data_IF_760132159613
#
_entry.id   IF_760132159613
#
_cell.length_a   1.000
_cell.length_b   1.000
_cell.length_c   1.000
_cell.angle_alpha   90.00
_cell.angle_beta   90.00
_cell.angle_gamma   90.00
#
_symmetry.space_group_name_H-M   'P 1'
#
loop_
_entity.id
_entity.type
_entity.pdbx_description
1 polymer ?
#
# COMPACT_ATOMS: atom_id res chain seq x y z
N UNK A 1 2.09 -0.57 -12.69
CA UNK A 1 2.59 -0.21 -11.40
C UNK A 1 3.50 -1.55 -10.34
N UNK A 2 2.48 -2.30 -10.78
CA UNK A 2 2.82 -3.69 -9.46
C UNK A 2 4.75 -4.20 -9.89
N UNK A 3 4.91 -4.61 -10.83
CA UNK A 3 6.32 -4.62 -11.05
C UNK A 3 7.33 -3.52 -11.07
N UNK A 4 6.84 -2.77 -11.19
CA UNK A 4 7.80 -1.48 -10.81
C UNK A 4 7.88 -1.11 -8.96
N UNK A 5 7.06 -1.63 -8.56
CA UNK A 5 7.11 -1.38 -7.10
C UNK A 5 7.47 -2.20 -6.75
N UNK A 6 7.46 -3.39 -6.96
CA UNK A 6 8.83 -4.71 -5.96
C UNK A 6 10.40 -4.32 -6.67
N UNK A 7 10.26 -3.94 -8.26
CA UNK A 7 11.90 -3.62 -8.27
C UNK A 7 12.21 -2.59 -7.65
N UNK A 8 11.20 -1.54 -7.35
CA UNK A 8 11.64 -0.21 -6.38
C UNK A 8 11.83 -1.10 -4.73
N UNK A 9 11.38 -1.65 -4.35
CA UNK A 9 11.13 -2.56 -3.16
C UNK A 9 12.63 -3.30 -3.05
N UNK A 10 12.78 -4.46 -4.45
CA UNK A 10 14.07 -4.51 -4.21
C UNK A 10 15.38 -3.95 -4.05
N UNK A 11 15.33 -2.80 -4.72
CA UNK A 11 16.77 -1.98 -4.67
C UNK A 11 16.54 -1.23 -3.48
N UNK A 12 16.25 -0.93 -2.43
CA UNK A 12 15.73 -0.09 -1.16
C UNK A 12 15.41 -1.59 -0.15
N UNK A 13 15.61 -2.81 -0.60
CA UNK A 13 15.14 -3.32 1.24
C UNK A 13 16.06 -3.56 2.11
N UNK A 14 17.48 -3.25 1.66
CA UNK A 14 18.23 -2.82 3.09
C UNK A 14 18.19 -1.95 3.52
N UNK A 15 18.23 -0.55 2.83
CA UNK A 15 17.92 0.44 3.59
C UNK A 15 16.61 0.74 4.44
N UNK A 16 15.28 0.11 3.89
CA UNK A 16 14.62 -0.31 4.81
C UNK A 16 14.53 -1.19 6.55
N UNK A 17 15.63 -2.59 6.01
CA UNK A 17 15.98 -3.30 7.12
C UNK A 17 16.62 -2.17 8.08
N UNK A 18 17.54 -1.32 7.55
CA UNK A 18 18.37 -0.63 8.12
C UNK A 18 17.79 0.33 9.30
N UNK A 19 16.52 0.65 8.73
CA UNK A 19 15.46 1.71 9.62
C UNK A 19 14.74 1.24 10.31
N UNK A 20 14.92 -0.19 10.68
CA UNK A 20 14.07 -1.43 11.28
C UNK A 20 14.51 -0.77 12.77
N UNK A 21 13.82 0.30 13.26
CA UNK A 21 13.81 0.93 14.60
C UNK A 21 13.10 0.71 15.69
N UNK A 22 12.06 0.34 15.63
CA UNK A 22 10.78 0.26 16.48
C UNK A 22 9.60 -0.62 16.08
N UNK A 23 9.52 -1.76 17.08
CA UNK A 23 9.81 -2.18 18.85
C UNK A 23 10.92 -2.90 18.38
N UNK A 24 11.10 -3.44 17.68
CA UNK A 24 12.23 -4.77 17.97
C UNK A 24 12.91 -4.20 16.36
N UNK A 25 14.12 -4.52 15.93
CA UNK A 25 14.99 -3.93 15.08
C UNK A 25 15.72 -5.36 14.89
N UNK A 26 14.57 -6.31 14.25
CA UNK A 26 15.05 -7.62 13.87
C UNK A 26 15.82 -7.72 12.35
N UNK A 27 15.99 -6.53 11.51
CA UNK A 27 16.57 -6.03 10.84
C UNK A 27 15.54 -6.51 9.39
N UNK A 28 14.77 -7.12 9.63
CA UNK A 28 13.60 -7.69 8.40
C UNK A 28 12.76 -7.31 7.09
N UNK A 29 12.32 -5.84 8.28
CA UNK A 29 11.40 -5.12 7.52
C UNK A 29 11.13 -4.96 5.90
N UNK A 30 12.26 -4.89 5.17
CA UNK A 30 12.03 -4.52 3.97
C UNK A 30 12.30 -6.21 2.97
N UNK A 31 13.04 -7.04 3.79
CA UNK A 31 12.91 -8.04 3.50
C UNK A 31 11.60 -8.80 3.25
N UNK A 32 10.41 -8.80 4.52
CA UNK A 32 9.56 -8.89 4.73
C UNK A 32 8.47 -8.36 3.35
N UNK A 33 8.64 -6.66 3.12
CA UNK A 33 7.74 -6.19 2.27
C UNK A 33 8.27 -6.82 1.02
N UNK A 34 9.43 -6.90 0.50
CA UNK A 34 9.54 -7.43 -0.56
C UNK A 34 9.25 -8.90 -1.32
N UNK A 35 9.11 -9.41 0.24
CA UNK A 35 8.63 -11.27 -0.16
C UNK A 35 6.81 -10.92 -0.41
N UNK A 36 6.79 -10.59 0.18
CA UNK A 36 5.33 -10.18 0.50
C UNK A 36 4.72 -10.08 -0.99
N UNK A 37 5.10 -8.26 -1.77
CA UNK A 37 4.77 -7.82 -2.73
C UNK A 37 4.86 -8.90 -4.07
N UNK A 38 6.13 -9.52 -4.21
CA UNK A 38 7.16 -9.86 -5.17
C UNK A 38 5.47 -11.64 -5.42
N UNK A 39 5.05 -11.96 -3.82
CA UNK A 39 3.68 -12.88 -3.86
C UNK A 39 2.77 -12.54 -4.47
N UNK A 40 2.16 -10.89 -4.34
CA UNK A 40 1.13 -10.55 -4.87
C UNK A 40 1.20 -10.37 -6.31
N UNK A 41 2.19 -9.87 -6.91
CA UNK A 41 2.45 -9.87 -8.37
C UNK A 41 2.57 -10.45 -8.85
N UNK A 42 3.35 -12.34 -8.43
CA UNK A 42 3.33 -12.97 -9.14
C UNK A 42 2.33 -13.69 -9.55
N UNK A 43 0.97 -13.22 -8.20
CA UNK A 43 -0.51 -13.96 -8.36
C UNK A 43 -1.30 -12.83 -9.45
N UNK A 44 -0.99 -12.00 -9.10
CA UNK A 44 -1.37 -10.80 -10.35
C UNK A 44 -1.31 -11.08 -11.48
N UNK A 45 0.34 -11.20 -11.80
CA UNK A 45 0.12 -11.63 -13.50
C UNK A 45 -0.41 -12.97 -14.02
N UNK A 46 -1.10 -13.73 -13.63
CA UNK A 46 -1.38 -14.89 -14.03
C UNK A 46 -2.48 -14.56 -15.13
N UNK A 47 -2.70 -13.49 -15.98
CA UNK A 47 -3.36 -13.65 -17.18
C UNK A 47 -4.67 -12.87 -16.92
N UNK A 48 -5.24 -12.12 -16.04
CA UNK A 48 -6.48 -11.34 -16.70
C UNK A 48 -5.83 -9.71 -17.07
N UNK A 49 -6.63 -8.71 -17.87
CA UNK A 49 -6.66 -7.32 -17.95
C UNK A 49 -7.81 -6.35 -17.41
N UNK A 50 -8.35 -7.78 -16.54
CA UNK A 50 -9.82 -6.84 -15.84
C UNK A 50 -8.99 -6.30 -14.47
N UNK A 51 -8.73 -5.22 -14.05
CA UNK A 51 -8.46 -4.55 -13.08
C UNK A 51 -8.84 -5.21 -11.42
N UNK A 52 -9.97 -5.09 -11.19
CA UNK A 52 -10.95 -6.24 -10.14
C UNK A 52 -10.02 -7.49 -10.21
N UNK A 53 -9.86 -8.00 -11.25
CA UNK A 53 -9.18 -9.30 -11.08
C UNK A 53 -7.84 -9.54 -11.03
N UNK A 54 -7.06 -8.51 -11.41
CA UNK A 54 -5.64 -7.93 -11.11
C UNK A 54 -5.92 -7.51 -9.72
N UNK A 55 -6.42 -6.68 -9.08
CA UNK A 55 -6.48 -6.20 -7.77
C UNK A 55 -6.49 -7.34 -6.83
N UNK A 56 -7.78 -8.53 -7.04
CA UNK A 56 -7.90 -9.56 -6.36
C UNK A 56 -6.66 -10.80 -5.93
N UNK A 57 -6.63 -11.32 -7.22
CA UNK A 57 -5.04 -11.98 -7.53
C UNK A 57 -4.39 -11.18 -6.37
N UNK A 58 -3.49 -9.81 -6.56
CA UNK A 58 -2.64 -8.91 -6.19
C UNK A 58 -3.26 -9.42 -4.44
N UNK A 59 -4.58 -9.14 -3.99
CA UNK A 59 -4.88 -9.34 -2.36
C UNK A 59 -4.52 -10.74 -1.90
N UNK A 60 -4.64 -11.85 -2.77
CA UNK A 60 -4.89 -12.97 -2.65
C UNK A 60 -3.19 -13.56 -2.52
N UNK A 61 -2.33 -13.09 -3.32
CA UNK A 61 -0.98 -13.20 -3.20
C UNK A 61 -0.27 -12.74 -2.33
N UNK A 62 -0.96 -11.46 -1.84
CA UNK A 62 -0.03 -10.28 -0.48
C UNK A 62 -0.20 -11.24 0.52
N UNK A 63 -1.57 -11.55 0.63
CA UNK A 63 -2.57 -12.50 2.07
C UNK A 63 -1.17 -13.78 1.61
N UNK A 64 -1.64 -14.56 1.08
CA UNK A 64 -0.62 -15.96 1.56
C UNK A 64 0.68 -15.96 1.24
N UNK A 65 1.56 -15.28 0.91
CA UNK A 65 2.92 -14.55 0.93
C UNK A 65 3.39 -13.61 1.83
N UNK A 66 2.81 -13.03 2.76
CA UNK A 66 2.71 -12.65 3.91
C UNK A 66 3.90 -12.55 5.16
N UNK A 67 4.64 -11.90 4.76
CA UNK A 67 5.59 -12.37 6.19
C UNK A 67 6.05 -11.12 6.98
N UNK A 68 6.30 -11.52 8.38
CA UNK A 68 6.05 -11.11 9.27
C UNK A 68 5.02 -9.88 10.10
N UNK A 69 5.34 -8.81 10.69
CA UNK A 69 3.78 -8.08 10.53
C UNK A 69 4.16 -7.00 9.48
N UNK A 70 5.25 -6.49 8.87
CA UNK A 70 5.02 -5.67 8.15
C UNK A 70 4.29 -6.01 6.63
N UNK A 71 5.19 -7.61 6.68
CA UNK A 71 3.94 -8.34 5.19
C UNK A 71 2.40 -8.47 5.80
N UNK A 72 2.09 -8.50 6.86
CA UNK A 72 0.83 -8.73 6.95
C UNK A 72 -0.57 -7.38 6.81
N UNK A 73 0.87 -6.32 7.33
CA UNK A 73 -0.02 -4.87 7.12
C UNK A 73 -0.34 -5.04 5.72
N UNK A 74 1.01 -4.64 4.76
CA UNK A 74 0.60 -4.39 3.12
C UNK A 74 -0.27 -5.05 2.19
N UNK A 75 -0.50 -6.79 2.92
CA UNK A 75 -1.31 -7.56 2.57
C UNK A 75 -2.74 -7.11 2.80
N UNK A 76 -2.67 -6.29 3.97
CA UNK A 76 -4.38 -5.85 4.51
C UNK A 76 -4.48 -4.28 3.28
N UNK A 77 -3.75 -3.68 3.44
CA UNK A 77 -3.64 -2.62 2.14
C UNK A 77 -3.98 -3.29 0.99
N UNK A 78 -3.71 -4.37 0.41
CA UNK A 78 -3.90 -4.65 -0.81
C UNK A 78 -5.29 -5.31 -0.91
N UNK A 79 -5.98 -6.21 -0.03
CA UNK A 79 -7.00 -6.74 0.53
C UNK A 79 -8.28 -5.35 0.38
N UNK A 80 -8.10 -4.09 0.74
CA UNK A 80 -8.79 -3.01 0.90
C UNK A 80 -8.97 -2.25 -0.10
N UNK A 81 -7.50 -2.16 -1.06
CA UNK A 81 -7.55 -1.87 -2.55
C UNK A 81 -8.53 -2.69 -3.53
N UNK A 82 -8.25 -3.98 -3.22
CA UNK A 82 -9.13 -4.93 -3.97
C UNK A 82 -10.62 -4.79 -3.68
N UNK A 83 -11.40 -4.76 -2.44
CA UNK A 83 -12.47 -3.95 -2.14
C UNK A 83 -13.29 -2.92 -2.54
N UNK A 84 -11.82 -1.80 -2.71
CA UNK A 84 -12.08 -0.39 -3.47
C UNK A 84 -12.43 -0.56 -4.99
N UNK A 85 -11.95 -1.50 -5.71
CA UNK A 85 -11.73 -2.15 -7.06
C UNK A 85 -12.63 -2.85 -7.87
N UNK A 86 -13.32 -3.64 -6.26
CA UNK A 86 -14.57 -4.65 -6.75
C UNK A 86 -15.54 -4.31 -7.97
N UNK A 87 -15.65 -4.96 -8.88
CA UNK A 87 -16.62 -4.91 -9.89
C UNK A 87 -16.33 -3.77 -11.12
N UNK A 88 -14.67 -3.37 -11.02
CA UNK A 88 -14.32 -2.08 -12.09
C UNK A 88 -12.99 -3.00 -12.75
N UNK A 89 -13.19 -3.22 -13.87
CA UNK A 89 -12.47 -3.44 -15.61
C UNK A 89 -11.39 -2.28 -15.45
N UNK A 90 -11.92 -0.91 -15.09
CA UNK A 90 -10.90 0.17 -15.25
C UNK A 90 -11.57 1.07 -13.89
N UNK A 91 -10.76 2.07 -13.76
CA UNK A 91 -10.56 2.75 -13.23
C UNK A 91 -10.06 4.18 -12.94
N UNK A 92 -11.22 5.06 -13.01
CA UNK A 92 -10.88 6.95 -12.56
C UNK A 92 -10.31 7.04 -11.79
N UNK A 93 -9.79 8.69 -12.01
CA UNK A 93 -9.51 8.82 -10.24
C UNK A 93 -10.06 9.16 -9.18
N UNK A 94 -11.37 8.84 -9.22
CA UNK A 94 -12.37 8.72 -8.08
C UNK A 94 -12.68 7.20 -7.47
N UNK A 95 -12.37 6.14 -8.35
CA UNK A 95 -12.48 4.84 -7.85
C UNK A 95 -11.11 4.89 -7.46
N UNK A 96 -9.55 5.29 -7.94
CA UNK A 96 -8.46 5.08 -7.52
C UNK A 96 -8.21 5.65 -6.11
N UNK A 97 -8.93 6.89 -5.60
CA UNK A 97 -9.13 7.74 -4.66
C UNK A 97 -9.52 6.96 -3.65
N UNK A 98 -10.95 6.41 -3.83
CA UNK A 98 -11.50 5.60 -3.42
C UNK A 98 -10.84 4.18 -2.35
N UNK A 99 -10.42 3.37 -3.39
CA UNK A 99 -9.41 2.69 -3.41
C UNK A 99 -8.39 2.84 -2.48
N UNK A 100 -7.63 3.49 -2.27
CA UNK A 100 -6.96 4.30 -1.26
C UNK A 100 -7.21 4.06 0.17
N UNK A 101 -8.70 4.87 -0.22
CA UNK A 101 -9.10 4.89 1.30
C UNK A 101 -10.11 3.76 2.51
N UNK A 102 -9.89 2.89 1.44
CA UNK A 102 -10.69 1.49 1.54
C UNK A 102 -9.18 0.40 2.29
N UNK A 103 -7.87 0.49 1.16
CA UNK A 103 -6.84 0.43 2.05
C UNK A 103 -6.35 0.55 3.34
N UNK A 104 -6.27 1.88 3.36
CA UNK A 104 -6.08 2.28 4.78
C UNK A 104 -7.50 1.71 5.57
N UNK A 105 -8.63 2.07 5.37
CA UNK A 105 -9.46 1.54 6.81
C UNK A 105 -9.22 -0.09 7.07
N UNK A 106 -9.35 -0.57 6.09
CA UNK A 106 -9.16 -2.25 6.27
C UNK A 106 -7.30 -2.48 6.89
N UNK A 107 -6.26 -1.56 6.25
CA UNK A 107 -5.09 -1.56 7.33
C UNK A 107 -5.61 -1.30 9.08
N UNK A 108 -6.27 -0.35 9.06
CA UNK A 108 -6.43 0.14 10.64
C UNK A 108 -7.27 -0.77 10.99
N UNK A 109 -8.00 -1.23 10.46
CA UNK A 109 -9.05 -2.24 11.32
C UNK A 109 -8.26 -4.07 11.40
N UNK A 110 -6.75 -4.25 10.92
CA UNK A 110 -6.31 -5.49 10.56
C UNK A 110 -5.52 -5.10 12.17
N UNK A 111 -5.03 -3.98 12.56
CA UNK A 111 -3.97 -3.81 13.73
C UNK A 111 -4.86 -3.93 15.17
N UNK A 112 -5.11 -4.12 16.09
CA UNK A 112 -5.39 -4.42 17.19
C UNK A 112 -4.99 -3.47 18.07
N UNK A 113 -4.35 -2.38 17.81
CA UNK A 113 -3.98 -1.26 18.62
C UNK A 113 -2.93 -0.09 17.42
N UNK A 114 -3.61 0.41 16.19
CA UNK A 114 -3.03 0.95 15.33
C UNK A 114 -2.37 1.90 16.15
N UNK A 115 -0.93 2.47 16.05
CA UNK A 115 -0.18 3.66 15.78
C UNK A 115 0.10 4.94 14.96
N UNK A 116 -0.58 5.92 14.89
CA UNK A 116 0.33 7.11 14.30
C UNK A 116 1.72 7.09 14.41
N UNK A 117 2.26 7.71 13.17
CA UNK A 117 3.50 7.85 12.97
C UNK A 117 4.14 6.11 12.52
N UNK A 118 3.35 5.34 11.92
CA UNK A 118 3.41 4.22 11.04
C UNK A 118 3.46 4.40 9.77
N UNK A 119 3.65 3.64 8.87
CA UNK A 119 2.62 2.86 7.95
C UNK A 119 1.32 3.29 7.78
N UNK A 120 0.75 2.73 8.91
CA UNK A 120 -0.80 3.39 8.36
C UNK A 120 -1.20 4.70 8.45
N UNK A 121 -0.13 5.94 9.06
CA UNK A 121 -0.36 7.33 9.16
C UNK A 121 -0.38 7.78 7.70
N UNK A 122 0.76 7.05 6.95
CA UNK A 122 1.37 7.26 5.50
C UNK A 122 -0.05 6.90 5.23
N UNK A 123 -0.20 5.56 4.84
CA UNK A 123 -1.52 5.59 4.29
C UNK A 123 -2.61 6.10 4.34
N UNK A 124 -3.09 6.81 5.42
CA UNK A 124 -4.36 7.13 5.63
C UNK A 124 -3.88 8.51 4.60
N UNK A 125 -3.01 9.26 5.09
CA UNK A 125 -2.73 10.53 4.68
C UNK A 125 -2.58 10.67 3.03
N UNK A 126 -1.55 9.78 2.54
CA UNK A 126 -1.95 9.15 1.33
C UNK A 126 -3.05 9.24 0.29
N UNK A 127 -4.11 8.42 1.09
CA UNK A 127 -5.27 8.24 0.66
C UNK A 127 -6.34 9.67 1.00
N UNK A 128 -6.21 10.56 1.76
CA UNK A 128 -6.82 11.52 2.69
C UNK A 128 -6.20 12.89 1.14
N UNK A 129 -4.72 12.35 0.36
CA UNK A 129 -4.45 13.89 -0.45
C UNK A 129 -4.95 13.32 -2.33
N UNK A 130 -5.00 12.00 -2.45
CA UNK A 130 -5.79 11.30 -3.46
C UNK A 130 -6.65 12.01 -3.33
N UNK A 131 -7.58 11.65 -2.24
CA UNK A 131 -8.88 11.81 -2.56
C UNK A 131 -9.36 13.14 -2.67
N UNK A 132 -8.96 14.42 -2.08
CA UNK A 132 -8.89 15.78 -2.18
C UNK A 132 -8.29 16.23 -3.66
N UNK A 133 -7.52 15.57 -4.44
CA UNK A 133 -6.63 15.75 -5.71
C UNK A 133 -8.47 15.15 -6.64
N UNK A 134 -9.09 13.95 -6.23
CA UNK A 134 -10.05 13.69 -6.94
C UNK A 134 -11.45 14.20 -7.01
N UNK A 135 -10.97 15.03 -5.80
CA UNK A 135 -12.59 16.00 -5.60
C UNK A 135 -12.35 17.31 -6.39
N UNK A 136 -11.15 17.81 -6.55
CA UNK A 136 -10.48 18.90 -7.43
C UNK A 136 -10.58 18.94 -8.94
N UNK A 137 -11.02 17.58 -9.37
CA UNK A 137 -10.94 17.26 -10.50
C UNK A 137 -9.73 16.78 -11.31
N UNK A 138 -9.06 16.74 -10.42
CA UNK A 138 -7.90 15.77 -11.16
C UNK A 138 -8.16 14.40 -11.86
N UNK A 139 -7.12 14.41 -12.42
CA UNK A 139 -7.05 13.04 -13.42
C UNK A 139 -6.34 11.98 -12.98
N UNK A 140 -5.81 10.73 -13.18
CA UNK A 140 -5.28 9.47 -12.71
C UNK A 140 -4.18 9.88 -12.05
N UNK A 141 -3.38 10.64 -13.04
CA UNK A 141 -2.20 10.78 -12.74
C UNK A 141 -1.76 11.95 -11.28
N UNK A 142 -2.62 13.29 -11.61
CA UNK A 142 -2.72 14.30 -10.66
C UNK A 142 -3.59 12.93 -8.98
N UNK A 143 -4.09 12.49 -9.17
CA UNK A 143 -4.83 11.59 -8.03
C UNK A 143 -3.11 10.78 -7.09
N UNK A 144 -2.90 10.18 -8.43
CA UNK A 144 -1.29 9.16 -7.64
C UNK A 144 -0.40 10.68 -6.66
N UNK A 145 -0.02 11.46 -7.65
CA UNK A 145 1.24 12.02 -7.83
C UNK A 145 0.68 12.93 -6.06
N UNK A 146 -0.37 13.23 -5.62
CA UNK A 146 -0.95 13.87 -4.82
C UNK A 146 -0.81 12.77 -3.46
N UNK A 147 -1.45 11.57 -4.36
CA UNK A 147 -0.95 10.61 -3.02
C UNK A 147 0.16 10.15 -2.55
N UNK A 148 1.42 10.53 -3.36
CA UNK A 148 2.80 10.24 -3.47
C UNK A 148 2.96 11.36 -2.77
N UNK A 149 2.72 12.71 -2.61
CA UNK A 149 3.20 13.67 -2.05
C UNK A 149 2.77 13.64 -0.55
N UNK A 150 1.96 13.42 -0.11
CA UNK A 150 0.76 13.39 1.00
C UNK A 150 1.49 12.16 2.04
N UNK A 151 2.04 10.77 1.22
CA UNK A 151 3.28 9.71 1.45
C UNK A 151 4.12 10.39 2.05
N UNK A 152 4.99 11.10 1.57
CA UNK A 152 6.19 11.97 1.59
C UNK A 152 6.18 12.88 2.75
N UNK A 153 5.16 13.62 2.79
CA UNK A 153 5.21 14.51 4.10
C UNK A 153 4.12 13.84 5.21
N UNK A 154 3.56 12.88 5.64
CA UNK A 154 3.14 12.30 6.14
C UNK A 154 4.82 11.47 6.95
N UNK A 155 5.35 10.30 5.75
CA UNK A 155 6.89 9.86 6.62
C UNK A 155 7.55 11.11 7.01
N UNK A 156 7.96 11.89 6.40
CA UNK A 156 8.53 12.88 7.37
C UNK A 156 8.40 12.94 8.63
N UNK A 157 7.40 13.27 8.62
CA UNK A 157 6.49 13.56 10.20
C UNK A 157 6.21 11.81 10.95
N UNK A 158 6.72 10.99 10.85
CA UNK A 158 6.30 9.98 11.46
C UNK A 158 7.59 9.59 13.06
N UNK A 159 8.31 10.22 12.70
CA UNK A 159 8.94 10.32 14.17
C UNK A 159 8.76 11.24 15.78
N UNK A 160 8.09 12.44 14.75
CA UNK A 160 7.50 13.26 15.56
C UNK A 160 6.23 13.02 16.29
N UNK A 161 5.51 11.54 15.93
CA UNK A 161 4.56 11.18 16.20
C UNK A 161 4.67 9.64 16.98
N UNK A 162 5.59 9.58 16.86
CA UNK A 162 6.06 8.13 17.98
C UNK A 162 6.12 8.50 19.68
#
# INVERSE_FOLDING_TARGET
MLQGAVASLEQNKEQVNALNVFPVPDGDTGTNMYLTLSAAVREALQGSEDLAQVAAAASTGSLMGARGNSGVILSQLFRGLSQGLAGHSAAGPREVAQALVEASRTAYRAVMKPVEGTILTVARVSAQEAQKAARAGGDVEAVLQAAVNGAKEALARTPSLL
#
